data_IF_601140892238
#
_entry.id   IF_601140892238
#
_cell.length_a   1.000
_cell.length_b   1.000
_cell.length_c   1.000
_cell.angle_alpha   90.00
_cell.angle_beta   90.00
_cell.angle_gamma   90.00
#
_symmetry.space_group_name_H-M   'P 1'
#
loop_
_entity.id
_entity.type
_entity.pdbx_description
1 polymer ?
#
# COMPACT_ATOMS: atom_id res chain seq x y z
N UNK A 1 5.13 6.08 -8.96
CA UNK A 1 4.51 6.10 -7.95
C UNK A 1 2.92 6.20 -8.62
N UNK A 2 2.28 4.97 -8.00
CA UNK A 2 0.96 5.00 -8.48
C UNK A 2 -0.22 5.08 -7.29
N UNK A 3 -1.39 4.99 -7.77
CA UNK A 3 -2.24 5.18 -6.45
C UNK A 3 -4.15 4.86 -7.49
N UNK A 4 -4.60 4.83 -5.99
CA UNK A 4 -5.77 4.08 -6.53
C UNK A 4 -7.00 6.09 -5.50
N UNK A 5 -8.16 6.19 -6.65
CA UNK A 5 -9.06 6.59 -6.38
C UNK A 5 -9.28 6.71 -4.87
N UNK A 6 -9.40 7.98 -4.07
CA UNK A 6 -10.39 7.97 -2.90
C UNK A 6 -11.49 7.36 -2.86
N UNK A 7 -11.65 6.52 -1.66
CA UNK A 7 -12.76 5.53 -1.32
C UNK A 7 -13.79 6.42 -0.44
N UNK A 8 -14.63 6.90 -0.94
CA UNK A 8 -16.14 7.37 0.15
C UNK A 8 -16.79 6.00 0.57
N UNK A 9 -16.40 5.37 1.88
CA UNK A 9 -16.82 4.61 2.96
C UNK A 9 -16.94 4.88 4.17
N UNK A 10 -18.47 4.70 4.65
CA UNK A 10 -18.94 5.00 5.53
C UNK A 10 -18.60 3.61 6.63
N UNK A 11 -18.35 2.80 6.57
CA UNK A 11 -18.34 1.57 7.32
C UNK A 11 -16.78 1.22 7.89
N UNK A 12 -15.55 2.27 7.15
CA UNK A 12 -14.21 1.98 7.63
C UNK A 12 -13.55 1.37 7.18
N UNK A 13 -13.73 0.04 6.12
CA UNK A 13 -13.54 -0.85 5.33
C UNK A 13 -13.46 -0.34 3.60
N UNK A 14 -12.77 0.62 3.61
CA UNK A 14 -12.65 1.33 2.45
C UNK A 14 -12.12 -0.17 1.06
N UNK A 15 -12.74 -0.08 0.11
CA UNK A 15 -12.63 -0.92 -0.79
C UNK A 15 -12.23 -0.28 -2.27
N UNK A 16 -10.59 -0.16 -2.97
CA UNK A 16 -10.62 0.29 -3.95
C UNK A 16 -10.54 -1.29 -5.15
N UNK A 17 -10.34 -2.15 -5.08
CA UNK A 17 -10.25 -3.21 -6.46
C UNK A 17 -9.21 -2.62 -7.38
N UNK A 18 -8.51 -1.82 -6.63
CA UNK A 18 -7.25 -1.22 -8.05
C UNK A 18 -6.31 -2.01 -7.99
N UNK A 19 -5.72 -1.98 -9.49
CA UNK A 19 -4.50 -3.12 -9.93
C UNK A 19 -3.54 -2.15 -10.34
N UNK A 20 -2.34 -2.47 -10.18
CA UNK A 20 -0.43 -1.53 -9.88
C UNK A 20 0.31 -2.79 -10.28
N UNK A 21 0.84 -2.69 -12.08
CA UNK A 21 1.84 -3.36 -12.08
C UNK A 21 3.08 -2.18 -11.96
N UNK A 22 4.27 -3.05 -11.98
CA UNK A 22 5.45 -2.18 -12.28
C UNK A 22 6.23 -2.80 -12.66
N UNK A 23 7.69 -1.86 -14.03
CA UNK A 23 8.26 -2.73 -14.40
C UNK A 23 9.88 -2.53 -13.72
N UNK A 24 10.42 -4.09 -12.81
CA UNK A 24 11.43 -3.18 -11.86
C UNK A 24 12.38 -3.99 -12.65
N UNK A 25 13.42 -3.18 -12.73
CA UNK A 25 14.68 -3.82 -13.77
C UNK A 25 16.33 -4.34 -13.22
N UNK A 26 15.75 -3.76 -11.45
CA UNK A 26 17.29 -4.14 -10.32
C UNK A 26 16.06 -4.36 -9.35
N UNK A 27 15.57 -5.79 -9.18
CA UNK A 27 15.03 -6.22 -7.59
C UNK A 27 15.82 -6.00 -6.54
N UNK A 28 16.90 -6.46 -6.54
CA UNK A 28 18.14 -6.29 -5.40
C UNK A 28 17.83 -4.63 -5.01
N UNK A 29 17.99 -3.85 -5.77
CA UNK A 29 18.13 -2.57 -5.03
C UNK A 29 17.05 -1.89 -4.97
N UNK A 30 15.46 -2.53 -5.38
CA UNK A 30 14.37 -1.78 -5.37
C UNK A 30 13.30 -2.14 -4.28
N UNK A 31 12.43 -0.69 -3.38
CA UNK A 31 11.63 -1.21 -2.35
C UNK A 31 10.36 -0.86 -3.01
N UNK A 32 9.68 -1.38 -2.32
CA UNK A 32 7.87 -1.15 -2.35
C UNK A 32 7.31 -0.52 -1.25
N UNK A 33 6.54 0.42 -1.06
CA UNK A 33 6.20 1.29 -0.04
C UNK A 33 4.45 1.46 -0.69
N UNK A 34 3.93 0.72 0.74
CA UNK A 34 2.11 0.94 0.72
C UNK A 34 2.50 2.12 1.71
N UNK A 35 1.46 3.12 1.23
CA UNK A 35 0.95 4.57 1.84
C UNK A 35 -0.82 4.76 1.16
N UNK A 36 -0.97 4.94 2.77
CA UNK A 36 -2.39 5.49 3.07
C UNK A 36 -3.07 6.49 3.72
N UNK A 37 -3.54 7.25 2.97
CA UNK A 37 -3.43 8.77 3.30
C UNK A 37 -4.71 9.28 2.74
N UNK A 38 -5.88 10.11 3.79
CA UNK A 38 -6.83 10.64 4.07
C UNK A 38 -6.82 11.70 2.78
N UNK A 39 -7.81 11.82 2.16
CA UNK A 39 -7.90 13.01 0.69
C UNK A 39 -8.80 13.82 1.13
N UNK A 40 -8.20 15.07 1.47
CA UNK A 40 -8.59 16.53 1.74
C UNK A 40 -8.32 17.22 0.48
N UNK A 41 -9.57 17.59 -0.05
CA UNK A 41 -9.95 18.17 -1.48
C UNK A 41 -9.43 19.90 -1.17
N UNK A 42 -8.88 20.40 0.18
CA UNK A 42 -9.06 21.48 0.35
C UNK A 42 -7.62 22.45 0.69
N UNK A 43 -6.96 20.56 1.58
CA UNK A 43 -5.40 20.74 2.02
C UNK A 43 -4.43 19.77 1.33
N UNK A 44 -3.43 19.72 2.10
CA UNK A 44 -2.77 18.13 1.89
C UNK A 44 -3.79 16.83 2.59
N UNK A 45 -3.60 16.13 1.53
CA UNK A 45 -4.27 14.45 2.27
C UNK A 45 -3.28 14.15 3.39
N UNK A 46 -3.73 13.50 4.43
CA UNK A 46 -3.17 13.28 6.34
C UNK A 46 -2.84 11.65 5.78
N UNK A 47 -1.60 11.76 6.33
CA UNK A 47 -1.01 10.72 6.45
C UNK A 47 -2.27 9.55 7.63
N UNK A 48 -2.73 8.47 6.55
CA UNK A 48 -2.74 7.17 7.66
C UNK A 48 -1.80 6.06 8.38
N UNK A 49 -1.04 5.80 7.10
CA UNK A 49 -0.07 4.65 7.72
C UNK A 49 0.82 4.55 6.83
N UNK A 50 2.09 3.60 6.71
CA UNK A 50 2.56 3.23 5.64
C UNK A 50 3.14 1.93 6.12
N UNK A 51 3.95 0.83 4.88
CA UNK A 51 4.89 -0.10 4.91
C UNK A 51 5.63 -0.30 4.20
N UNK A 52 6.73 -0.28 4.27
CA UNK A 52 8.20 -0.34 2.79
C UNK A 52 8.95 -1.52 3.21
N UNK A 53 9.15 -2.49 2.44
CA UNK A 53 10.41 -3.43 2.08
C UNK A 53 11.05 -3.58 1.00
N UNK A 54 11.60 -4.54 0.80
CA UNK A 54 12.50 -4.82 -0.46
C UNK A 54 11.51 -6.01 -1.40
N UNK A 55 11.44 -5.41 -2.42
CA UNK A 55 10.62 -6.12 -3.32
C UNK A 55 10.60 -7.53 -3.64
N UNK A 56 11.95 -7.84 -3.11
CA UNK A 56 12.65 -9.52 -3.15
C UNK A 56 12.07 -9.91 -1.89
N UNK A 57 12.00 -9.06 -0.79
CA UNK A 57 11.11 -9.66 0.19
C UNK A 57 9.38 -9.74 0.53
N UNK A 58 8.75 -9.89 -0.81
CA UNK A 58 7.53 -9.49 -0.96
C UNK A 58 7.13 -10.84 -1.12
N UNK A 59 5.94 -11.43 -0.14
CA UNK A 59 5.29 -12.86 -0.21
C UNK A 59 4.07 -12.64 -0.93
N UNK A 60 4.07 -13.80 -2.18
CA UNK A 60 3.10 -13.82 -3.27
C UNK A 60 1.90 -13.88 -2.51
N UNK A 61 0.91 -13.98 -3.38
CA UNK A 61 -0.62 -14.43 -3.47
C UNK A 61 -1.26 -13.21 -2.80
N UNK A 62 -2.65 -13.73 -1.68
CA UNK A 62 -3.32 -12.90 -0.87
C UNK A 62 -2.77 -12.32 0.53
N UNK A 63 -2.44 -11.01 1.00
CA UNK A 63 -1.65 -10.73 1.51
C UNK A 63 -2.72 -9.71 2.44
N UNK A 64 -2.11 -9.93 3.91
CA UNK A 64 -2.12 -8.76 4.51
C UNK A 64 -0.75 -7.53 4.57
N UNK A 65 -0.94 -6.45 4.16
CA UNK A 65 0.18 -5.31 4.64
C UNK A 65 -0.49 -4.41 6.00
N UNK A 66 0.18 -5.06 7.36
CA UNK A 66 -0.10 -3.84 8.42
C UNK A 66 0.93 -2.96 8.86
N UNK A 67 0.21 -1.88 8.57
CA UNK A 67 0.63 -0.71 8.27
C UNK A 67 1.12 -0.07 9.44
N UNK A 68 2.19 1.22 9.50
CA UNK A 68 2.90 1.73 10.43
C UNK A 68 2.72 2.97 10.87
N UNK A 69 2.78 3.27 11.83
CA UNK A 69 2.50 5.13 11.78
C UNK A 69 4.10 5.71 10.94
N UNK A 70 4.13 6.98 10.93
CA UNK A 70 4.90 7.65 10.84
C UNK A 70 6.10 7.31 11.07
N UNK A 71 6.59 7.39 12.74
CA UNK A 71 7.49 6.82 13.40
C UNK A 71 7.82 5.44 13.23
N UNK A 72 7.14 4.74 12.73
CA UNK A 72 7.23 3.23 12.52
C UNK A 72 6.49 2.08 13.85
N UNK A 73 5.82 2.98 14.17
CA UNK A 73 5.22 2.20 15.57
C UNK A 73 4.10 1.16 14.57
N UNK A 74 3.46 -0.05 15.15
CA UNK A 74 2.45 -0.85 14.47
C UNK A 74 1.48 -0.04 15.10
N UNK A 75 0.47 0.20 13.68
CA UNK A 75 -1.25 0.25 13.99
C UNK A 75 -1.68 -1.17 14.13
N UNK A 76 -2.18 -1.69 15.29
CA UNK A 76 -2.85 -2.73 15.51
C UNK A 76 -4.13 -3.35 14.55
N UNK A 77 -4.87 -2.71 14.30
CA UNK A 77 -6.11 -2.41 13.77
C UNK A 77 -5.94 -2.14 12.12
N UNK A 78 -5.26 -2.02 11.87
CA UNK A 78 -4.60 -0.89 10.23
C UNK A 78 -4.04 -2.11 9.58
N UNK A 79 -5.09 -2.06 8.36
CA UNK A 79 -4.27 -3.52 6.93
C UNK A 79 -4.68 -3.13 5.84
N UNK A 80 -4.03 -3.40 4.77
CA UNK A 80 -4.44 -3.54 3.57
C UNK A 80 -4.44 -4.84 3.01
N UNK A 81 -5.60 -5.68 2.13
CA UNK A 81 -5.77 -6.95 1.72
C UNK A 81 -5.69 -6.43 0.40
N UNK A 82 -3.94 -7.41 -0.54
CA UNK A 82 -3.75 -6.71 -1.42
C UNK A 82 -3.20 -8.64 -1.65
N UNK A 83 -3.61 -8.92 -3.33
CA UNK A 83 -3.06 -9.75 -4.21
C UNK A 83 -1.78 -9.31 -5.24
N UNK A 84 -0.50 -10.02 -4.65
CA UNK A 84 0.54 -10.01 -4.98
C UNK A 84 1.46 -10.91 -6.43
N UNK A 85 1.35 -10.56 -7.26
CA UNK A 85 1.90 -11.43 -8.22
C UNK A 85 3.19 -11.06 -8.87
N UNK A 86 4.07 -11.73 -9.67
CA UNK A 86 5.19 -11.41 -10.37
C UNK A 86 4.67 -12.35 -11.73
N UNK A 87 4.41 -11.25 -12.87
CA UNK A 87 4.22 -11.60 -14.19
C UNK A 87 5.86 -11.51 -14.33
N UNK A 88 5.77 -13.28 -15.48
CA UNK A 88 7.26 -13.04 -15.96
C UNK A 88 6.74 -12.93 -17.47
N UNK A 89 7.90 -12.13 -18.09
CA UNK A 89 7.60 -11.62 -19.41
C UNK A 89 7.99 -12.86 -20.62
#
# INVERSE_FOLDING_TARGET
KKRSSSVIDPLVTPMWNSNFEFDVSVPELTLIRFLVEDYDASSRNDFIGQFTLPVTSLKLGYRHIHLLTKEGNPLPSASLFVHIMVLEN
#
